data_IF_230587877357
#
_entry.id   IF_230587877357
#
_cell.length_a   1.000
_cell.length_b   1.000
_cell.length_c   1.000
_cell.angle_alpha   90.00
_cell.angle_beta   90.00
_cell.angle_gamma   90.00
#
_symmetry.space_group_name_H-M   'P 1'
#
loop_
_entity.id
_entity.type
_entity.pdbx_description
1 polymer ?
#
# COMPACT_ATOMS: atom_id res chain seq x y z
N UNK A 1 17.54 -1.45 -12.87
CA UNK A 1 16.57 -1.54 -11.96
C UNK A 1 15.45 -2.88 -12.06
N UNK A 2 15.44 -4.12 -11.47
CA UNK A 2 14.92 -5.23 -11.26
C UNK A 2 13.12 -4.87 -11.25
N UNK A 3 12.72 -5.02 -12.53
CA UNK A 3 11.06 -4.80 -12.27
C UNK A 3 10.50 -5.31 -11.27
N UNK A 4 10.66 -6.25 -10.28
CA UNK A 4 10.10 -6.94 -9.17
C UNK A 4 10.50 -6.17 -8.10
N UNK A 5 11.54 -5.91 -8.18
CA UNK A 5 12.05 -4.53 -6.65
C UNK A 5 11.08 -3.70 -7.00
N UNK A 6 10.97 -2.69 -8.09
CA UNK A 6 9.89 -1.91 -8.51
C UNK A 6 8.36 -2.17 -8.39
N UNK A 7 7.78 -3.27 -8.84
CA UNK A 7 6.74 -3.78 -8.15
C UNK A 7 6.54 -3.53 -6.43
N UNK A 8 7.07 -4.42 -5.69
CA UNK A 8 7.05 -4.83 -4.54
C UNK A 8 6.90 -3.21 -3.80
N UNK A 9 8.34 -1.92 -4.15
CA UNK A 9 7.99 -0.55 -3.23
C UNK A 9 7.20 -0.44 -3.35
N UNK A 10 6.63 -0.38 -4.72
CA UNK A 10 4.79 0.51 -5.03
C UNK A 10 3.98 -0.02 -4.43
N UNK A 11 3.70 -1.61 -4.16
CA UNK A 11 2.88 -2.34 -3.31
C UNK A 11 3.16 -2.02 -1.91
N UNK A 12 4.49 -1.70 -1.68
CA UNK A 12 4.47 -1.29 0.23
C UNK A 12 3.97 -0.16 0.16
N UNK A 13 4.57 1.45 -0.71
CA UNK A 13 3.60 2.29 -0.69
C UNK A 13 2.67 2.33 -0.54
N UNK A 14 2.02 1.81 -1.59
CA UNK A 14 0.33 1.48 -1.33
C UNK A 14 -0.61 1.06 0.13
N UNK A 15 0.40 0.13 0.11
CA UNK A 15 0.29 -0.65 1.47
C UNK A 15 -0.24 0.14 2.54
N UNK A 16 1.48 0.79 2.71
CA UNK A 16 1.55 2.25 3.82
C UNK A 16 0.42 3.22 3.78
N UNK A 17 0.11 3.54 2.88
CA UNK A 17 -1.57 4.34 2.46
C UNK A 17 -2.70 4.03 3.21
N UNK A 18 -2.75 2.82 2.88
CA UNK A 18 -3.73 1.75 3.80
C UNK A 18 -4.05 2.13 4.82
N UNK A 19 -2.53 1.66 5.36
CA UNK A 19 -2.40 1.79 7.12
C UNK A 19 -2.60 2.75 7.72
N UNK A 20 -1.99 4.24 6.97
CA UNK A 20 -2.24 5.56 7.48
C UNK A 20 -3.74 5.82 7.23
N UNK A 21 -4.35 5.68 6.49
CA UNK A 21 -5.88 5.85 6.27
C UNK A 21 -6.58 5.27 7.16
N UNK A 22 -6.37 4.15 7.45
CA UNK A 22 -7.17 3.12 8.66
C UNK A 22 -6.65 3.63 10.22
N UNK A 23 -5.55 4.03 10.38
CA UNK A 23 -5.01 4.89 11.56
C UNK A 23 -5.87 5.99 11.55
N UNK A 24 -6.05 6.94 10.06
CA UNK A 24 -6.81 8.42 10.72
C UNK A 24 -7.87 7.89 11.13
N UNK A 25 -8.28 7.22 10.26
CA UNK A 25 -9.78 6.86 11.08
C UNK A 25 -10.32 6.46 11.84
N UNK A 26 -9.27 5.86 12.77
CA UNK A 26 -9.39 5.21 14.40
C UNK A 26 -9.54 4.29 14.25
N UNK A 27 -9.57 2.98 12.90
CA UNK A 27 -9.57 2.07 12.44
C UNK A 27 -9.08 0.99 13.17
N UNK A 28 -8.82 -0.29 13.58
CA UNK A 28 -8.70 -1.57 13.41
C UNK A 28 -8.38 -2.49 12.48
N UNK A 29 -7.55 -2.94 11.93
CA UNK A 29 -7.65 -4.05 10.78
C UNK A 29 -8.81 -4.62 10.70
N UNK A 30 -9.30 -5.33 12.09
CA UNK A 30 -10.52 -6.25 12.25
C UNK A 30 -11.81 -5.05 11.65
N UNK A 31 -11.73 -3.75 12.10
CA UNK A 31 -12.71 -2.73 11.63
C UNK A 31 -12.97 -2.34 10.02
N UNK A 32 -11.95 -2.14 9.73
CA UNK A 32 -11.60 -2.12 8.18
C UNK A 32 -11.87 -3.49 7.32
N UNK A 33 -11.30 -4.72 8.03
CA UNK A 33 -11.73 -5.98 7.21
C UNK A 33 -13.31 -6.20 6.82
N UNK A 34 -14.08 -6.11 8.09
CA UNK A 34 -15.38 -6.18 7.95
C UNK A 34 -16.07 -5.07 7.08
N UNK A 35 -15.62 -3.84 7.39
CA UNK A 35 -16.12 -2.96 6.12
C UNK A 35 -16.50 -3.15 4.67
N UNK A 36 -14.76 -3.76 4.13
CA UNK A 36 -14.59 -3.99 3.11
C UNK A 36 -14.49 -5.77 2.55
N UNK A 37 -15.07 -5.92 3.37
CA UNK A 37 -15.46 -7.89 2.96
C UNK A 37 -13.69 -8.48 2.37
N UNK A 38 -12.89 -7.95 2.91
CA UNK A 38 -11.34 -8.28 2.94
C UNK A 38 -11.73 -9.21 4.49
N UNK A 39 -10.36 -10.18 4.07
CA UNK A 39 -9.81 -11.23 5.38
C UNK A 39 -9.18 -10.25 6.15
N UNK A 40 -9.12 -10.63 7.26
CA UNK A 40 -8.13 -9.47 8.23
C UNK A 40 -6.76 -9.53 8.10
N UNK A 41 -6.56 -11.00 7.63
CA UNK A 41 -5.36 -11.59 7.13
C UNK A 41 -4.43 -11.14 5.61
N UNK A 42 -5.77 -11.00 4.83
CA UNK A 42 -5.19 -10.26 3.59
C UNK A 42 -5.01 -9.15 3.90
N UNK A 43 -5.58 -8.14 4.25
CA UNK A 43 -5.86 -6.98 4.26
C UNK A 43 -4.05 -6.53 5.46
N UNK A 44 -3.66 -7.55 6.28
CA UNK A 44 -2.57 -7.55 6.90
C UNK A 44 -1.56 -7.27 6.27
N UNK A 45 -1.82 -8.40 5.49
CA UNK A 45 -0.58 -8.20 4.00
C UNK A 45 -0.19 -7.67 3.02
N UNK A 46 -1.67 -6.81 2.46
CA UNK A 46 -1.31 -5.89 2.01
C UNK A 46 -0.87 -4.32 2.27
N UNK A 47 -1.71 -4.17 3.94
CA UNK A 47 -0.74 -2.89 4.35
C UNK A 47 0.88 -3.36 4.49
N UNK A 48 1.61 -4.23 4.87
CA UNK A 48 2.71 -4.92 4.90
C UNK A 48 3.69 -4.76 3.41
N UNK A 49 3.16 -4.83 2.47
CA UNK A 49 3.22 -4.97 0.65
C UNK A 49 3.56 -6.20 0.36
N UNK A 50 3.28 -6.75 1.05
CA UNK A 50 3.24 -8.67 1.15
C UNK A 50 2.46 -9.03 -0.12
N UNK A 51 1.58 -8.27 -0.59
CA UNK A 51 0.19 -8.85 -1.76
C UNK A 51 0.56 -8.57 -3.04
N UNK A 52 1.82 -8.24 -3.71
CA UNK A 52 2.54 -7.78 -4.93
C UNK A 52 1.57 -8.21 -6.18
N UNK A 53 1.28 -9.82 -6.01
CA UNK A 53 1.09 -10.49 -6.64
C UNK A 53 -0.13 -10.62 -7.12
N UNK A 54 -1.52 -10.11 -6.04
CA UNK A 54 -3.04 -10.43 -5.94
C UNK A 54 -3.48 -9.20 -5.98
N UNK A 55 -2.90 -7.96 -5.36
CA UNK A 55 -3.48 -6.46 -5.29
C UNK A 55 -3.84 -6.04 -6.85
N UNK A 56 -5.46 -6.37 -6.47
CA UNK A 56 -5.83 -4.84 -8.28
C UNK A 56 -6.40 -4.45 -7.40
N UNK A 57 -7.01 -3.14 -8.58
CA UNK A 57 -7.67 -1.94 -8.21
C UNK A 57 -8.28 -2.41 -8.14
N UNK A 58 -9.41 -3.48 -7.91
CA UNK A 58 -11.04 -4.19 -6.88
C UNK A 58 -10.78 -3.79 -5.72
N UNK A 59 -9.91 -4.57 -5.63
CA UNK A 59 -9.09 -4.75 -4.09
C UNK A 59 -9.02 -3.07 -3.08
N UNK A 60 -8.46 -2.34 -4.29
CA UNK A 60 -8.25 -0.68 -3.28
C UNK A 60 -9.45 -0.09 -3.72
N UNK A 61 -10.14 -0.33 -4.41
CA UNK A 61 -11.71 0.71 -4.21
C UNK A 61 -12.47 0.07 -3.43
N UNK A 62 -12.35 -1.34 -3.30
CA UNK A 62 -13.08 -1.82 -1.73
C UNK A 62 -12.98 -1.21 -0.59
N UNK A 63 -11.52 -1.12 -0.28
CA UNK A 63 -10.70 -0.48 0.92
C UNK A 63 -10.59 0.72 1.16
N UNK A 64 -11.14 1.63 -0.27
CA UNK A 64 -11.25 3.14 -0.30
C UNK A 64 -12.84 3.59 0.19
N UNK A 65 -13.41 2.46 0.00
CA UNK A 65 -15.38 2.29 -0.22
C UNK A 65 -14.77 2.06 1.93
N UNK A 66 -14.54 1.42 2.21
CA UNK A 66 -14.82 1.15 3.26
C UNK A 66 -13.73 2.18 3.91
N UNK A 67 -13.24 2.44 3.58
CA UNK A 67 -12.64 3.87 4.61
C UNK A 67 -12.87 5.37 4.77
N UNK A 68 -14.04 5.53 3.69
CA UNK A 68 -14.70 6.48 3.09
C UNK A 68 -14.22 7.05 2.20
N UNK A 69 -12.71 6.94 1.03
CA UNK A 69 -11.96 8.06 0.97
C UNK A 69 -12.09 7.50 -0.53
N UNK A 70 -11.72 8.56 -1.91
CA UNK A 70 -11.50 8.28 -2.85
C UNK A 70 -10.14 7.02 -2.65
N UNK A 71 -10.16 6.23 -4.42
CA UNK A 71 -8.97 5.43 -4.10
C UNK A 71 -7.74 5.89 -4.69
N UNK A 72 -7.97 7.25 -5.32
CA UNK A 72 -6.92 7.98 -5.85
C UNK A 72 -5.91 8.36 -4.57
N UNK A 73 -6.58 8.43 -3.69
CA UNK A 73 -5.73 8.90 -2.27
C UNK A 73 -4.05 7.92 -2.15
N UNK A 74 -4.40 6.41 -2.31
CA UNK A 74 -3.37 5.69 -2.28
C UNK A 74 -2.77 5.97 -3.11
N UNK A 75 -2.24 6.93 -4.19
CA UNK A 75 -1.74 7.04 -5.43
C UNK A 75 -0.76 8.61 -5.09
N UNK A 76 -1.46 8.99 -4.15
CA UNK A 76 -0.76 10.46 -4.20
C UNK A 76 0.33 10.29 -3.48
N UNK A 77 1.42 10.88 -3.56
CA UNK A 77 2.54 10.77 -2.43
C UNK A 77 2.98 12.57 -2.59
N UNK A 78 3.85 12.48 -1.04
CA UNK A 78 3.96 14.00 -1.82
C UNK A 78 5.97 13.96 -1.57
N UNK A 79 6.45 15.12 -1.87
CA UNK A 79 7.93 15.13 -2.47
C UNK A 79 8.64 14.52 -1.39
N UNK A 80 8.45 14.39 -0.40
CA UNK A 80 9.56 14.10 0.79
C UNK A 80 9.08 12.40 0.41
N UNK A 81 8.05 11.84 0.37
CA UNK A 81 7.81 10.32 0.33
C UNK A 81 8.07 10.08 -1.36
N UNK A 82 8.30 10.83 -2.32
CA UNK A 82 8.82 10.15 -3.56
C UNK A 82 10.29 10.30 -3.53
N UNK A 83 11.15 11.83 -2.73
CA UNK A 83 12.35 11.41 -2.51
C UNK A 83 12.99 10.41 -1.72
N UNK A 84 12.36 9.87 -0.94
CA UNK A 84 12.67 8.44 0.02
C UNK A 84 12.63 7.31 -0.99
N UNK A 85 11.51 7.56 -1.75
CA UNK A 85 11.25 6.37 -2.49
C UNK A 85 12.67 6.30 -3.62
N UNK A 86 12.82 7.00 -4.03
CA UNK A 86 14.23 7.77 -5.39
C UNK A 86 15.25 6.92 -4.23
N UNK A 87 15.58 7.36 -3.27
CA UNK A 87 16.70 6.91 -2.49
C UNK A 87 16.59 5.64 -2.33
N UNK A 88 15.71 4.60 -1.71
CA UNK A 88 15.80 3.38 -2.01
C UNK A 88 15.98 2.70 -3.19
N UNK A 89 15.31 3.39 -4.27
CA UNK A 89 15.69 3.10 -5.58
C UNK A 89 17.07 2.84 -5.82
N UNK A 90 18.08 4.02 -5.38
CA UNK A 90 19.10 3.60 -5.82
C UNK A 90 20.01 2.71 -4.65
N UNK A 91 19.86 2.71 -3.61
CA UNK A 91 20.17 1.61 -2.80
C UNK A 91 20.11 0.25 -3.44
N UNK A 92 19.31 -0.03 -3.93
CA UNK A 92 18.95 -1.39 -4.81
C UNK A 92 19.74 -1.52 -5.88
N UNK A 93 19.95 -0.50 -6.83
CA UNK A 93 20.62 -0.80 -7.52
C UNK A 93 22.02 -0.97 -7.28
N UNK A 94 22.47 -0.50 -6.24
CA UNK A 94 23.63 -0.46 -5.61
C UNK A 94 24.28 -1.97 -5.48
N UNK A 95 23.29 -2.12 -4.71
CA UNK A 95 23.09 -3.98 -4.20
C UNK A 95 22.95 -4.70 -5.57
N UNK A 96 22.15 -4.34 -6.64
CA UNK A 96 22.54 -5.72 -7.86
C UNK A 96 24.04 -5.25 -8.30
N UNK A 97 24.89 -4.47 -8.01
CA UNK A 97 25.80 -4.28 -9.22
C UNK A 97 26.60 -5.07 -8.55
#
# INVERSE_FOLDING_TARGET
MNDKIKKSMVCKRIGAKVAFYRTLKGLTQDDLSGRCHIGKSTLGRIERGEYAQGLSVITLIDIAEGLGIDVSAFFVFTKQEKKAWKQMLIEYDEDEM
#
